data_IF_012256284559
#
_entry.id   IF_012256284559
#
_cell.length_a   1.000
_cell.length_b   1.000
_cell.length_c   1.000
_cell.angle_alpha   90.00
_cell.angle_beta   90.00
_cell.angle_gamma   90.00
#
_symmetry.space_group_name_H-M   'P 1'
#
loop_
_entity.id
_entity.type
_entity.pdbx_description
1 polymer ?
#
# COMPACT_ATOMS: atom_id res chain seq x y z
N UNK A 1 13.03 -5.23 -5.54
CA UNK A 1 13.18 -4.39 -4.13
C UNK A 1 11.93 -3.55 -4.43
N UNK A 2 10.72 -2.97 -3.59
CA UNK A 2 9.94 -1.59 -3.41
C UNK A 2 10.21 -0.72 -2.38
N UNK A 3 10.40 0.10 -3.17
CA UNK A 3 11.34 1.52 -2.46
C UNK A 3 9.95 2.26 -1.57
N UNK A 4 10.22 2.99 -0.49
CA UNK A 4 9.17 3.56 -0.04
C UNK A 4 8.31 4.62 -0.50
N UNK A 5 8.79 5.73 -1.79
CA UNK A 5 8.15 6.29 -2.35
C UNK A 5 7.43 5.64 -3.18
N UNK A 6 7.44 4.28 -3.65
CA UNK A 6 6.37 3.37 -3.98
C UNK A 6 5.43 3.35 -2.77
N UNK A 7 5.76 2.35 -1.84
CA UNK A 7 4.78 2.47 -0.49
C UNK A 7 3.91 3.31 -0.54
N UNK A 8 4.61 4.35 0.18
CA UNK A 8 3.59 5.30 0.55
C UNK A 8 3.02 5.49 -0.45
N UNK A 9 2.54 5.29 -1.31
CA UNK A 9 1.59 5.41 -2.63
C UNK A 9 0.12 5.20 -1.85
N UNK A 10 0.12 3.78 -1.16
CA UNK A 10 -0.61 2.81 -0.85
C UNK A 10 -1.63 3.35 0.32
N UNK A 11 -1.87 4.62 0.46
CA UNK A 11 -2.55 5.08 1.74
C UNK A 11 -4.02 4.59 2.12
N UNK A 12 -4.22 4.14 2.88
CA UNK A 12 -4.99 3.61 4.10
C UNK A 12 -5.86 4.59 4.41
N UNK A 13 -7.16 5.43 3.69
CA UNK A 13 -8.18 6.31 3.53
C UNK A 13 -9.10 6.13 4.11
N UNK A 14 -9.93 6.84 4.82
CA UNK A 14 -11.08 6.97 5.28
C UNK A 14 -12.04 5.99 4.29
N UNK A 15 -12.01 6.44 3.37
CA UNK A 15 -12.98 5.67 2.08
C UNK A 15 -12.58 3.79 2.29
N UNK A 16 -11.17 3.66 2.17
CA UNK A 16 -10.74 2.27 2.17
C UNK A 16 -11.22 1.49 3.58
N UNK A 17 -11.05 2.30 4.67
CA UNK A 17 -11.21 2.31 6.18
C UNK A 17 -13.17 1.29 6.49
N UNK A 18 -13.64 2.16 5.66
CA UNK A 18 -15.17 2.24 5.65
C UNK A 18 -15.82 1.09 4.63
N UNK A 19 -14.86 0.75 3.73
CA UNK A 19 -15.01 -0.54 2.73
C UNK A 19 -14.21 -1.51 3.38
N UNK A 20 -13.53 -1.64 4.15
CA UNK A 20 -13.03 -2.64 5.44
C UNK A 20 -14.18 -3.06 6.40
N UNK A 21 -14.59 -2.35 7.36
CA UNK A 21 -15.68 -2.12 8.22
C UNK A 21 -17.22 -3.12 7.65
N UNK A 22 -16.96 -2.39 6.38
CA UNK A 22 -18.58 -2.71 5.87
C UNK A 22 -18.70 -4.40 5.73
N UNK A 23 -17.85 -4.42 4.95
CA UNK A 23 -17.70 -6.13 4.18
C UNK A 23 -18.52 -5.89 3.32
N UNK A 24 -18.86 -4.83 2.62
CA UNK A 24 -19.86 -4.64 1.46
C UNK A 24 -18.48 -4.61 0.22
N UNK A 25 -19.30 -5.08 -1.33
CA UNK A 25 -18.40 -4.52 -2.44
C UNK A 25 -19.51 -3.09 -2.58
N UNK A 26 -19.90 -2.34 -2.24
CA UNK A 26 -20.54 -1.43 -2.02
C UNK A 26 -19.60 -0.59 -2.77
N UNK A 27 -19.46 -0.39 -3.99
CA UNK A 27 -19.16 1.43 -4.94
C UNK A 27 -19.39 2.49 -4.45
N UNK A 28 -20.53 2.84 -3.37
CA UNK A 28 -20.62 3.50 -2.94
C UNK A 28 -19.52 5.06 -2.61
N UNK A 29 -18.69 5.43 -3.41
CA UNK A 29 -17.72 6.25 -3.24
C UNK A 29 -17.93 7.48 -1.81
N UNK A 30 -17.68 7.32 -0.82
CA UNK A 30 -17.57 8.10 -0.54
C UNK A 30 -17.05 10.08 -0.92
N UNK A 31 -17.37 11.01 -0.70
CA UNK A 31 -16.59 12.11 -0.78
C UNK A 31 -15.52 11.89 -0.62
N UNK A 32 -14.14 12.01 -1.82
CA UNK A 32 -12.82 12.39 -1.41
C UNK A 32 -12.20 13.31 -0.56
N UNK A 33 -11.23 13.48 -0.06
CA UNK A 33 -10.93 14.58 0.79
C UNK A 33 -11.27 14.70 2.84
N UNK A 34 -12.20 13.09 2.97
CA UNK A 34 -11.90 13.60 4.21
C UNK A 34 -10.77 12.92 5.11
N UNK A 35 -9.62 13.45 6.03
CA UNK A 35 -8.68 12.82 6.62
C UNK A 35 -9.12 11.90 7.73
N UNK A 36 -8.65 10.79 7.82
CA UNK A 36 -8.18 10.29 8.72
C UNK A 36 -7.88 10.41 9.86
N UNK A 37 -8.91 11.26 10.84
CA UNK A 37 -8.98 11.93 11.81
C UNK A 37 -9.62 10.94 13.14
N UNK A 38 -8.33 10.62 13.83
CA UNK A 38 -8.93 9.74 14.93
C UNK A 38 -10.33 10.10 15.86
N UNK A 39 -10.70 11.34 16.08
CA UNK A 39 -11.65 11.67 16.78
C UNK A 39 -12.57 12.46 15.71
N UNK A 40 -12.54 12.58 14.46
CA UNK A 40 -14.10 13.03 13.50
C UNK A 40 -14.47 11.92 12.90
N UNK A 41 -13.77 10.93 12.23
CA UNK A 41 -13.69 9.63 12.12
C UNK A 41 -14.94 8.73 12.61
N UNK A 42 -14.55 8.61 14.02
CA UNK A 42 -15.62 8.00 14.90
C UNK A 42 -16.83 7.87 14.94
N UNK A 43 -17.72 9.39 14.38
CA UNK A 43 -18.94 9.42 13.98
C UNK A 43 -20.11 9.05 13.25
N UNK A 44 -19.18 8.47 11.99
CA UNK A 44 -20.04 7.87 10.90
C UNK A 44 -19.03 6.61 10.56
N UNK A 45 -18.25 5.68 11.07
CA UNK A 45 -17.98 4.71 10.43
C UNK A 45 -18.97 3.84 10.81
N UNK A 46 -19.26 2.77 9.91
CA UNK A 46 -19.99 1.67 10.40
C UNK A 46 -19.55 0.78 11.11
N UNK A 47 -20.11 -0.08 11.93
CA UNK A 47 -19.98 -1.22 13.20
C UNK A 47 -19.15 -1.89 12.12
N UNK A 48 -18.17 -2.74 12.98
CA UNK A 48 -17.17 -3.51 12.01
C UNK A 48 -18.24 -4.92 11.62
N UNK A 49 -18.43 -5.73 10.89
CA UNK A 49 -18.97 -6.43 10.48
C UNK A 49 -18.44 -7.85 10.57
N UNK A 50 -17.17 -7.99 10.94
CA UNK A 50 -16.52 -9.19 11.88
C UNK A 50 -15.52 -9.08 12.34
N UNK A 51 -15.72 -9.68 13.78
CA UNK A 51 -14.32 -9.78 14.80
C UNK A 51 -12.97 -9.87 14.06
N UNK A 52 -13.00 -10.37 12.76
CA UNK A 52 -11.74 -9.91 12.06
C UNK A 52 -11.00 -8.43 11.89
N UNK A 53 -12.33 -7.72 10.85
CA UNK A 53 -12.62 -6.89 10.96
C UNK A 53 -12.14 -5.54 11.63
N UNK A 54 -12.77 -5.83 12.74
CA UNK A 54 -12.78 -4.86 14.43
C UNK A 54 -11.33 -4.79 14.62
N UNK A 55 -10.64 -6.31 14.32
CA UNK A 55 -8.87 -5.87 14.80
C UNK A 55 -8.31 -5.37 13.71
N UNK A 56 -8.20 -5.59 12.85
CA UNK A 56 -7.83 -5.26 11.59
C UNK A 56 -7.86 -3.81 11.74
N UNK A 57 -9.15 -3.05 11.85
CA UNK A 57 -9.36 -1.45 11.84
C UNK A 57 -8.58 -1.06 13.50
N UNK A 58 -8.44 -1.73 14.67
CA UNK A 58 -8.00 -1.22 15.40
C UNK A 58 -6.19 -1.17 15.51
N UNK A 59 -6.00 -1.98 14.93
CA UNK A 59 -4.05 -2.08 14.01
C UNK A 59 -4.01 -0.97 13.39
N UNK A 60 -4.77 -1.00 12.42
CA UNK A 60 -4.40 0.51 10.95
C UNK A 60 -4.80 1.41 11.77
N UNK A 61 -5.85 1.98 12.68
CA UNK A 61 -5.79 3.13 13.66
C UNK A 61 -4.74 3.54 14.50
N UNK A 62 -4.19 2.42 14.85
CA UNK A 62 -3.05 2.56 16.00
C UNK A 62 -1.80 3.31 14.96
N UNK A 63 -1.52 2.53 13.70
CA UNK A 63 -0.57 3.35 12.84
C UNK A 63 -0.93 4.18 12.43
N UNK A 64 -2.47 4.87 11.95
CA UNK A 64 -2.59 5.91 11.43
C UNK A 64 -2.59 7.43 12.52
N UNK A 65 -2.27 6.95 14.05
CA UNK A 65 -2.19 8.10 14.87
C UNK A 65 -0.97 8.10 14.66
N UNK A 66 0.32 6.94 15.15
CA UNK A 66 1.96 7.02 15.04
C UNK A 66 2.47 7.87 13.58
N UNK A 67 2.05 7.42 12.60
CA UNK A 67 2.16 7.97 11.43
C UNK A 67 1.72 9.39 10.87
N UNK A 68 0.61 9.95 11.47
CA UNK A 68 0.07 11.20 11.42
C UNK A 68 1.00 11.94 12.64
N UNK A 69 1.27 11.79 14.13
CA UNK A 69 2.11 12.29 14.68
C UNK A 69 3.36 12.51 14.41
N UNK A 70 4.27 11.44 13.99
CA UNK A 70 5.60 11.62 13.43
C UNK A 70 6.12 11.93 11.94
N UNK A 71 5.76 11.53 10.76
CA UNK A 71 5.67 12.20 9.47
C UNK A 71 4.73 12.57 9.27
N UNK A 72 3.23 13.05 9.84
CA UNK A 72 2.74 14.11 9.46
C UNK A 72 1.59 13.26 7.80
N UNK A 73 1.52 12.14 8.42
CA UNK A 73 0.41 11.61 7.32
C UNK A 73 -1.13 11.52 7.47
N UNK A 74 -1.63 13.03 7.21
CA UNK A 74 -2.91 13.32 7.16
C UNK A 74 -3.88 12.42 6.88
N UNK A 75 -3.70 11.78 5.43
CA UNK A 75 -4.68 11.01 5.03
C UNK A 75 -4.89 9.65 5.54
N UNK A 76 -4.08 8.98 6.47
CA UNK A 76 -4.23 7.60 6.21
C UNK A 76 -2.49 7.04 6.84
N UNK A 77 -2.33 6.15 7.49
CA UNK A 77 -1.30 5.38 7.22
C UNK A 77 -0.98 4.65 5.50
N UNK A 78 0.65 4.46 5.28
CA UNK A 78 0.56 3.80 4.38
C UNK A 78 1.02 2.34 4.27
N UNK A 79 0.50 1.32 3.79
CA UNK A 79 0.09 -0.31 3.92
C UNK A 79 1.32 -0.64 2.97
N UNK A 80 2.75 -1.00 3.82
CA UNK A 80 4.02 -1.21 3.01
C UNK A 80 3.67 -3.07 2.73
N UNK A 81 3.83 -3.59 3.45
CA UNK A 81 3.97 -5.07 3.40
C UNK A 81 2.60 -5.88 2.61
N UNK A 82 1.68 -5.13 3.26
CA UNK A 82 0.45 -5.53 2.11
C UNK A 82 0.94 -5.48 0.24
N UNK A 83 1.55 -4.36 0.39
CA UNK A 83 2.17 -4.07 -1.29
C UNK A 83 3.00 -4.88 -1.60
N UNK A 84 3.75 -5.33 -1.00
CA UNK A 84 5.35 -6.66 -1.06
C UNK A 84 4.68 -8.22 -1.18
N UNK A 85 3.16 -8.07 -0.67
CA UNK A 85 2.30 -9.54 -0.70
C UNK A 85 1.90 -9.10 -2.74
N UNK A 86 1.10 -8.27 -2.62
CA UNK A 86 0.04 -7.63 -3.53
C UNK A 86 1.61 -8.04 -5.06
N UNK A 87 2.67 -7.93 -5.22
CA UNK A 87 3.31 -7.79 -6.18
C UNK A 87 3.76 -9.10 -6.02
N UNK A 88 3.97 -10.28 -5.52
CA UNK A 88 4.33 -11.89 -5.59
C UNK A 88 2.83 -12.33 -6.38
N UNK A 89 1.43 -11.70 -6.04
CA UNK A 89 0.68 -12.16 -6.17
C UNK A 89 -0.20 -11.67 -7.43
N UNK A 90 -0.21 -10.73 -8.01
CA UNK A 90 -0.37 -9.89 -9.16
C UNK A 90 0.81 -8.94 -9.61
N UNK A 91 1.93 -9.21 -9.92
CA UNK A 91 3.32 -8.44 -10.50
C UNK A 91 2.63 -7.48 -11.73
N UNK A 92 1.87 -7.66 -12.53
CA UNK A 92 1.49 -6.15 -13.43
C UNK A 92 0.16 -5.07 -13.31
N UNK A 93 0.69 -5.40 -11.53
CA UNK A 93 -0.25 -3.88 -11.53
C UNK A 93 1.28 -2.94 -10.90
N UNK A 94 2.42 -3.49 -11.28
CA UNK A 94 3.54 -2.61 -10.89
C UNK A 94 4.15 -2.46 -11.96
N UNK A 95 5.14 -1.22 -12.17
CA UNK A 95 5.94 -1.40 -12.90
C UNK A 95 7.25 -0.99 -12.75
N UNK A 96 8.08 -2.30 -13.35
CA UNK A 96 9.31 -2.58 -12.61
C UNK A 96 10.39 -2.36 -14.03
N UNK A 97 11.15 -2.13 -13.22
CA UNK A 97 12.82 -1.92 -13.94
C UNK A 97 13.70 -1.91 -13.29
N UNK A 98 15.14 -3.13 -14.19
CA UNK A 98 16.01 -3.33 -13.52
C UNK A 98 16.98 -2.23 -13.20
N UNK A 99 17.69 -1.96 -12.31
CA UNK A 99 18.73 -1.26 -11.96
C UNK A 99 20.08 -1.68 -11.35
N UNK A 100 21.06 -1.26 -11.55
CA UNK A 100 22.37 -1.06 -10.31
C UNK A 100 21.82 -0.47 -9.14
N UNK A 101 21.12 -1.56 -7.78
CA UNK A 101 21.79 -1.12 -6.47
C UNK A 101 22.49 -1.71 -5.60
N UNK A 102 23.19 -0.90 -5.22
CA UNK A 102 24.03 -0.73 -3.90
C UNK A 102 23.77 -0.23 -2.50
N UNK A 103 24.41 -0.67 -1.61
CA UNK A 103 24.33 -0.03 -0.13
C UNK A 103 25.19 0.55 -0.01
N UNK A 104 25.26 1.77 0.78
CA UNK A 104 26.47 2.61 1.18
C UNK A 104 27.09 1.81 2.31
N UNK A 105 28.40 1.83 2.32
CA UNK A 105 28.77 1.43 3.68
C UNK A 105 29.89 2.34 4.31
N UNK A 106 30.06 3.64 3.74
CA UNK A 106 31.39 4.03 4.33
C UNK A 106 30.69 5.83 4.30
N UNK A 107 29.84 6.31 4.20
CA UNK A 107 29.04 7.63 3.87
C UNK A 107 29.04 7.85 5.36
N UNK A 108 29.22 9.45 5.56
CA UNK A 108 28.93 10.22 6.88
C UNK A 108 27.18 9.97 7.47
N UNK A 109 26.79 10.35 6.35
CA UNK A 109 24.85 11.15 6.34
C UNK A 109 24.15 9.72 6.26
N UNK A 110 25.00 8.88 4.94
CA UNK A 110 24.22 7.93 3.80
C UNK A 110 24.38 6.50 4.28
N UNK A 111 25.48 6.21 5.77
CA UNK A 111 25.72 4.83 5.72
C UNK A 111 24.27 4.19 6.06
N UNK A 112 24.24 2.68 5.48
CA UNK A 112 23.40 2.02 5.31
C UNK A 112 21.97 2.15 4.03
N UNK A 113 22.07 3.34 3.41
CA UNK A 113 21.21 3.48 2.72
C UNK A 113 21.45 2.92 1.28
N UNK A 114 20.33 2.98 0.60
CA UNK A 114 20.14 1.94 -0.92
C UNK A 114 20.41 3.04 -1.42
N UNK A 115 21.46 2.69 -2.75
CA UNK A 115 21.47 3.71 -3.81
C UNK A 115 21.03 2.94 -4.90
N UNK A 116 20.09 3.55 -5.95
CA UNK A 116 19.60 2.71 -6.84
C UNK A 116 20.43 3.78 -8.24
N UNK A 117 21.04 3.03 -9.11
CA UNK A 117 21.77 4.25 -9.90
C UNK A 117 20.32 4.49 -11.57
N UNK A 118 19.57 5.31 -11.07
CA UNK A 118 18.65 5.32 -12.25
C UNK A 118 19.27 6.19 -13.19
N UNK A 119 20.19 6.71 -13.29
CA UNK A 119 20.94 7.12 -14.81
C UNK A 119 22.30 6.28 -15.28
N UNK A 120 22.14 4.91 -14.80
CA UNK A 120 23.15 3.79 -15.81
C UNK A 120 24.58 4.88 -15.64
N UNK A 121 25.12 5.11 -14.80
CA UNK A 121 26.64 6.12 -14.63
C UNK A 121 27.30 5.17 -15.29
N UNK A 122 27.40 4.28 -14.34
CA UNK A 122 28.35 2.85 -15.04
C UNK A 122 27.89 2.24 -15.94
N UNK A 123 28.80 2.67 -17.18
CA UNK A 123 28.43 1.67 -18.35
C UNK A 123 28.75 0.30 -18.36
N UNK A 124 27.85 0.07 -19.81
CA UNK A 124 27.47 -1.03 -20.55
C UNK A 124 28.76 -2.09 -19.94
N UNK A 125 29.39 -3.15 -19.71
CA UNK A 125 30.31 -4.07 -19.52
C UNK A 125 31.00 -4.36 -18.30
N UNK A 126 30.17 -4.27 -16.63
CA UNK A 126 30.93 -4.26 -15.56
C UNK A 126 29.81 -5.45 -15.09
N UNK A 127 29.82 -7.05 -15.76
CA UNK A 127 28.78 -8.00 -15.46
C UNK A 127 29.16 -8.36 -13.65
N UNK A 128 29.57 -7.86 -13.06
CA UNK A 128 29.86 -8.01 -11.76
C UNK A 128 28.73 -7.43 -11.01
N UNK A 129 27.28 -6.86 -11.26
CA UNK A 129 26.52 -6.92 -10.63
C UNK A 129 25.14 -7.87 -10.96
N UNK A 130 25.33 -8.46 -12.08
CA UNK A 130 24.46 -9.23 -12.60
C UNK A 130 24.17 -9.00 -14.20
N UNK A 131 22.91 -8.99 -14.57
CA UNK A 131 23.10 -8.82 -15.95
C UNK A 131 22.77 -7.73 -16.82
N UNK A 132 23.98 -7.06 -16.97
CA UNK A 132 24.23 -5.58 -17.85
C UNK A 132 24.89 -4.66 -16.70
N UNK A 133 25.17 -5.50 -15.49
CA UNK A 133 25.20 -4.53 -14.42
C UNK A 133 23.97 -4.24 -13.83
N UNK A 134 22.89 -4.97 -13.69
CA UNK A 134 21.46 -4.39 -12.99
C UNK A 134 21.49 -5.54 -12.23
N UNK A 135 21.95 -5.59 -10.93
CA UNK A 135 21.52 -7.15 -9.93
C UNK A 135 20.37 -6.63 -9.92
N UNK A 136 19.15 -5.76 -9.45
CA UNK A 136 17.95 -5.86 -8.99
C UNK A 136 16.83 -5.01 -9.87
N UNK A 137 16.18 -6.05 -9.44
CA UNK A 137 14.30 -5.60 -10.34
C UNK A 137 13.74 -4.42 -9.27
N UNK A 138 13.38 -3.16 -9.75
CA UNK A 138 13.19 -2.47 -8.79
C UNK A 138 11.65 -1.41 -9.31
N UNK A 139 10.75 -1.43 -8.27
CA UNK A 139 9.36 -1.33 -8.33
C UNK A 139 9.60 0.53 -8.77
N UNK A 140 9.24 0.83 -9.97
CA UNK A 140 9.04 2.58 -9.97
C UNK A 140 7.84 3.31 -9.64
N UNK A 141 6.71 2.12 -9.97
CA UNK A 141 5.59 2.77 -9.33
C UNK A 141 4.28 1.55 -9.05
N UNK A 142 3.32 1.66 -8.62
CA UNK A 142 2.22 0.48 -8.42
C UNK A 142 0.98 1.18 -9.09
N UNK A 143 -0.14 0.32 -9.27
CA UNK A 143 -1.26 0.73 -9.35
C UNK A 143 -2.32 0.81 -8.33
N UNK A 144 -1.71 2.00 -7.29
CA UNK A 144 -2.36 2.10 -5.84
C UNK A 144 -3.61 3.05 -5.80
N UNK A 145 -4.03 3.76 -7.08
CA UNK A 145 -4.73 4.96 -7.04
C UNK A 145 -5.41 5.14 -8.05
N UNK A 146 -5.61 4.52 -8.91
CA UNK A 146 -6.76 4.29 -10.17
C UNK A 146 -6.60 4.62 -11.43
N UNK A 147 -5.74 5.71 -11.25
CA UNK A 147 -5.32 6.47 -12.40
C UNK A 147 -4.29 5.51 -13.48
N UNK A 148 -4.94 4.72 -13.94
CA UNK A 148 -4.38 4.47 -15.02
C UNK A 148 -4.00 5.80 -16.19
N UNK A 149 -3.16 5.73 -16.33
CA UNK A 149 -2.65 6.49 -17.66
C UNK A 149 -3.37 6.64 -18.71
N UNK A 150 -4.64 7.49 -18.23
CA UNK A 150 -5.28 7.43 -19.57
C UNK A 150 -4.96 9.20 -20.17
N UNK A 151 -4.09 8.40 -21.37
CA UNK A 151 -4.23 9.63 -22.79
C UNK A 151 -5.86 9.35 -22.78
N UNK A 152 -6.15 11.09 -22.79
CA UNK A 152 -7.46 11.13 -23.43
C UNK A 152 -8.79 10.98 -23.33
N UNK A 153 -9.77 11.21 -22.33
CA UNK A 153 -10.84 11.26 -22.49
C UNK A 153 -11.76 11.82 -20.77
N UNK A 154 -12.65 12.55 -20.58
CA UNK A 154 -12.66 13.25 -19.30
C UNK A 154 -14.47 12.63 -19.30
N UNK A 155 -14.22 10.86 -18.45
CA UNK A 155 -15.18 10.25 -17.69
C UNK A 155 -14.37 10.28 -16.78
N UNK A 156 -14.53 10.75 -15.33
CA UNK A 156 -13.88 9.51 -14.44
C UNK A 156 -14.80 8.84 -13.58
N UNK A 157 -14.45 7.38 -14.46
CA UNK A 157 -15.49 6.46 -13.44
C UNK A 157 -14.10 6.45 -12.64
N UNK A 158 -14.30 7.01 -11.22
CA UNK A 158 -13.20 6.39 -10.27
C UNK A 158 -13.34 4.86 -9.96
N UNK A 159 -12.41 4.23 -10.50
CA UNK A 159 -12.04 2.68 -10.70
C UNK A 159 -11.09 2.89 -8.92
N UNK A 160 -12.08 1.84 -8.07
CA UNK A 160 -11.32 2.13 -6.98
C UNK A 160 -9.48 0.96 -7.30
N UNK A 161 -8.53 1.41 -7.04
CA UNK A 161 -7.48 0.96 -7.36
C UNK A 161 -7.29 -1.00 -7.23
N UNK A 162 -6.33 -1.36 -8.42
CA UNK A 162 -6.65 -2.28 -8.48
C UNK A 162 -5.64 -3.12 -6.89
N UNK A 163 -4.93 -2.69 -6.36
CA UNK A 163 -4.17 -3.10 -5.02
C UNK A 163 -5.18 -3.24 -4.19
N UNK A 164 -6.57 -2.03 -3.94
CA UNK A 164 -7.54 -2.43 -2.39
C UNK A 164 -8.41 -3.23 -3.25
N UNK A 165 -8.57 -3.49 -4.39
CA UNK A 165 -9.31 -5.09 -4.70
C UNK A 165 -8.61 -6.58 -4.39
N UNK A 166 -7.76 -6.41 -3.98
CA UNK A 166 -7.09 -7.45 -3.89
C UNK A 166 -6.91 -7.65 -2.66
N UNK A 167 -6.89 -6.46 -1.80
CA UNK A 167 -6.61 -6.22 -0.46
C UNK A 167 -7.84 -6.63 0.29
N UNK A 168 -9.09 -5.95 0.21
CA UNK A 168 -10.41 -6.57 0.57
C UNK A 168 -10.53 -8.06 -0.33
N UNK A 169 -10.53 -8.88 -1.08
CA UNK A 169 -10.59 -9.89 -1.17
C UNK A 169 -10.02 -10.80 -0.57
N UNK A 170 -8.68 -10.58 -0.17
CA UNK A 170 -7.79 -11.46 0.61
C UNK A 170 -8.51 -11.47 2.53
N UNK A 171 -8.82 -9.89 2.35
CA UNK A 171 -9.59 -9.74 3.81
C UNK A 171 -11.08 -10.65 4.14
N UNK A 172 -11.92 -10.69 2.84
CA UNK A 172 -13.46 -11.19 2.64
C UNK A 172 -13.28 -12.78 2.51
N UNK A 173 -11.85 -13.31 2.07
CA UNK A 173 -11.77 -14.84 2.51
C UNK A 173 -10.69 -15.10 3.74
N UNK A 174 -10.26 -14.14 4.47
CA UNK A 174 -10.42 -14.41 6.07
C UNK A 174 -11.27 -14.23 6.88
N UNK A 175 -12.15 -13.85 6.27
CA UNK A 175 -13.20 -13.49 6.91
C UNK A 175 -13.97 -15.20 7.27
N UNK A 176 -13.91 -15.82 5.98
CA UNK A 176 -14.46 -17.09 5.70
C UNK A 176 -13.90 -18.47 6.79
N UNK A 177 -12.71 -18.40 6.77
CA UNK A 177 -11.58 -19.26 7.65
C UNK A 177 -11.55 -18.86 9.11
N UNK A 178 -11.44 -17.69 9.18
CA UNK A 178 -10.53 -17.26 10.28
C UNK A 178 -12.00 -17.57 12.04
N UNK A 179 -10.73 -18.15 13.32
CA UNK A 179 -11.35 -18.65 13.97
C UNK A 179 -11.85 -17.64 15.19
N UNK A 180 -11.31 -15.96 14.44
CA UNK A 180 -11.52 -14.70 15.00
C UNK A 180 -13.55 -14.77 15.34
N UNK A 181 -13.40 -15.13 13.85
CA UNK A 181 -15.27 -14.90 13.41
C UNK A 181 -16.44 -16.10 13.88
N UNK A 182 -15.16 -17.12 14.49
CA UNK A 182 -16.36 -18.34 15.13
C UNK A 182 -16.62 -17.96 16.69
N UNK A 183 -17.50 -17.85 17.02
CA UNK A 183 -18.13 -17.28 18.70
C UNK A 183 -17.63 -18.29 19.47
N UNK A 184 -15.96 -18.96 19.23
CA UNK A 184 -15.58 -19.82 20.61
C UNK A 184 -14.41 -18.54 21.46
N UNK A 185 -14.43 -17.40 21.15
CA UNK A 185 -13.31 -16.14 21.47
C UNK A 185 -14.40 -15.63 21.87
N UNK A 186 -15.17 -15.56 23.19
CA UNK A 186 -15.75 -14.61 23.72
C UNK A 186 -14.75 -13.90 25.04
N UNK A 187 -14.22 -12.43 24.40
CA UNK A 187 -13.46 -11.74 25.41
C UNK A 187 -14.61 -11.12 26.33
#
# INVERSE_FOLDING_TARGET
MIPLNVTHTAIFTSAVHRRLLSGSDSTQTPKDGVPLHPEECLKDIPPPATPLRHMLSTLILFFAYTYKETFNFVDGPPIHDALTIAYLSRPEIFQVKRYRVDVELAGTHTVGETVVDGWNYRGLGEDSWGPDGKNCLVAESADVSGHAKLTLHPLIIMQIPEFWNIFMLCVNRCDKVTPLNNNSYRF
#
